data_IF_448912601027
#
_entry.id   IF_448912601027
#
_cell.length_a   1.000
_cell.length_b   1.000
_cell.length_c   1.000
_cell.angle_alpha   90.00
_cell.angle_beta   90.00
_cell.angle_gamma   90.00
#
_symmetry.space_group_name_H-M   'P 1'
#
loop_
_entity.id
_entity.type
_entity.pdbx_description
1 polymer ?
2 non-polymer ?
3 non-polymer ?
4 water ?
#
# COMPACT_ATOMS: atom_id res chain seq x y z
N UNK A 2 0.39 18.11 20.55
CA UNK A 2 0.80 16.78 20.07
C UNK A 2 -0.34 15.81 20.45
N UNK A 3 -0.55 15.63 21.76
CA UNK A 3 -1.42 14.56 22.28
C UNK A 3 -2.83 14.65 21.75
N UNK A 4 -3.25 15.85 21.40
CA UNK A 4 -4.67 16.08 21.15
C UNK A 4 -5.00 16.18 19.64
N UNK A 5 -3.99 15.89 18.80
CA UNK A 5 -4.16 15.92 17.33
C UNK A 5 -5.24 14.95 16.83
N UNK A 6 -6.07 15.44 15.90
CA UNK A 6 -7.26 14.67 15.46
C UNK A 6 -7.02 14.17 14.05
N UNK A 7 -7.77 13.14 13.63
CA UNK A 7 -7.62 12.59 12.26
C UNK A 7 -7.75 13.66 11.19
N UNK A 8 -8.63 14.64 11.41
CA UNK A 8 -8.81 15.74 10.49
C UNK A 8 -7.47 16.36 10.00
N UNK A 9 -6.46 16.45 10.88
CA UNK A 9 -5.20 17.07 10.57
C UNK A 9 -4.54 16.42 9.35
N UNK A 10 -4.71 15.12 9.19
CA UNK A 10 -4.03 14.35 8.14
C UNK A 10 -5.00 13.96 7.04
N UNK A 11 -6.24 14.48 7.08
CA UNK A 11 -7.24 14.02 6.11
C UNK A 11 -6.86 14.35 4.69
N UNK A 12 -7.08 13.37 3.81
CA UNK A 12 -6.84 13.53 2.38
C UNK A 12 -8.12 13.19 1.60
N UNK A 13 -8.43 14.00 0.60
CA UNK A 13 -9.56 13.69 -0.29
C UNK A 13 -9.16 13.40 -1.76
N UNK A 14 -7.90 13.70 -2.13
CA UNK A 14 -7.35 13.28 -3.45
C UNK A 14 -6.91 11.81 -3.40
N UNK A 15 -7.88 10.93 -3.28
CA UNK A 15 -7.62 9.51 -3.14
C UNK A 15 -8.77 8.88 -3.93
N UNK A 16 -8.53 7.78 -4.64
CA UNK A 16 -9.63 7.19 -5.42
C UNK A 16 -10.86 6.82 -4.57
N UNK A 17 -12.06 7.06 -5.10
CA UNK A 17 -13.27 6.65 -4.43
C UNK A 17 -14.29 6.20 -5.48
N UNK A 18 -14.98 5.12 -5.15
CA UNK A 18 -15.94 4.52 -6.08
C UNK A 18 -17.37 4.57 -5.53
N UNK A 19 -18.29 4.24 -6.40
CA UNK A 19 -19.72 4.36 -6.06
C UNK A 19 -20.38 3.01 -6.26
N UNK A 20 -21.27 2.66 -5.34
CA UNK A 20 -22.04 1.42 -5.39
C UNK A 20 -22.72 1.31 -6.76
N UNK A 21 -22.63 0.13 -7.37
CA UNK A 21 -23.24 -0.10 -8.68
C UNK A 21 -22.41 0.37 -9.87
N UNK A 22 -21.21 0.90 -9.60
CA UNK A 22 -20.36 1.41 -10.67
C UNK A 22 -19.63 0.24 -11.35
N UNK A 23 -18.98 0.50 -12.47
CA UNK A 23 -18.26 -0.54 -13.21
C UNK A 23 -17.11 -1.11 -12.39
N UNK A 24 -17.11 -2.42 -12.16
CA UNK A 24 -15.98 -3.00 -11.41
C UNK A 24 -14.70 -3.02 -12.21
N UNK A 25 -14.80 -3.19 -13.53
CA UNK A 25 -13.59 -3.21 -14.36
C UNK A 25 -12.97 -1.81 -14.35
N UNK A 26 -13.80 -0.76 -14.42
CA UNK A 26 -13.24 0.59 -14.30
C UNK A 26 -12.57 0.82 -12.96
N UNK A 27 -13.20 0.36 -11.89
CA UNK A 27 -12.63 0.55 -10.56
C UNK A 27 -11.29 -0.16 -10.45
N UNK A 28 -11.24 -1.40 -10.94
CA UNK A 28 -10.01 -2.21 -10.87
C UNK A 28 -8.88 -1.52 -11.65
N UNK A 29 -9.23 -1.01 -12.83
CA UNK A 29 -8.25 -0.27 -13.65
C UNK A 29 -7.74 0.98 -12.97
N UNK A 30 -8.64 1.69 -12.27
CA UNK A 30 -8.30 2.92 -11.58
C UNK A 30 -7.41 2.62 -10.37
N UNK A 31 -7.73 1.56 -9.62
CA UNK A 31 -6.87 1.13 -8.50
C UNK A 31 -5.47 0.81 -9.01
N UNK A 32 -5.37 -0.02 -10.03
CA UNK A 32 -4.06 -0.40 -10.54
C UNK A 32 -3.28 0.79 -11.06
N UNK A 33 -3.96 1.72 -11.74
CA UNK A 33 -3.25 2.85 -12.34
C UNK A 33 -2.80 3.87 -11.30
N UNK A 34 -3.48 3.89 -10.18
CA UNK A 34 -3.21 4.92 -9.17
C UNK A 34 -2.24 4.47 -8.11
N UNK A 35 -1.79 3.22 -8.15
CA UNK A 35 -0.89 2.73 -7.10
C UNK A 35 -1.55 2.48 -5.74
N UNK A 36 -2.85 2.22 -5.76
CA UNK A 36 -3.66 1.95 -4.53
C UNK A 36 -4.18 0.55 -4.58
N UNK A 37 -4.03 -0.17 -3.48
CA UNK A 37 -4.55 -1.52 -3.39
C UNK A 37 -6.01 -1.57 -3.04
N UNK A 38 -6.55 -0.48 -2.52
CA UNK A 38 -7.87 -0.52 -1.94
C UNK A 38 -8.36 0.92 -1.87
N UNK A 39 -9.67 1.09 -1.88
CA UNK A 39 -10.25 2.44 -1.80
C UNK A 39 -11.68 2.38 -1.27
N UNK A 40 -12.18 3.52 -0.75
CA UNK A 40 -13.58 3.57 -0.26
C UNK A 40 -14.62 3.47 -1.34
N UNK A 41 -15.78 2.92 -0.98
CA UNK A 41 -16.93 2.83 -1.87
C UNK A 41 -18.11 3.52 -1.16
N UNK A 42 -18.78 4.41 -1.87
CA UNK A 42 -19.91 5.17 -1.28
C UNK A 42 -21.27 4.79 -1.91
N UNK A 43 -22.33 5.04 -1.14
CA UNK A 43 -23.71 5.05 -1.64
C UNK A 43 -24.13 6.49 -1.41
N UNK A 44 -24.10 7.29 -2.46
CA UNK A 44 -24.32 8.74 -2.36
C UNK A 44 -23.08 9.35 -1.69
N UNK A 45 -23.26 10.10 -0.62
CA UNK A 45 -22.09 10.59 0.11
C UNK A 45 -21.71 9.67 1.27
N UNK A 46 -22.42 8.56 1.44
CA UNK A 46 -22.24 7.73 2.65
C UNK A 46 -21.16 6.68 2.41
N UNK A 47 -20.15 6.62 3.28
CA UNK A 47 -19.16 5.57 3.23
C UNK A 47 -19.78 4.21 3.55
N UNK A 48 -19.57 3.25 2.64
CA UNK A 48 -20.06 1.86 2.85
C UNK A 48 -19.00 0.83 3.18
N UNK A 49 -17.77 1.02 2.72
CA UNK A 49 -16.77 -0.01 2.95
C UNK A 49 -15.62 0.23 2.01
N UNK A 50 -14.57 -0.60 2.17
CA UNK A 50 -13.38 -0.53 1.32
C UNK A 50 -13.46 -1.64 0.31
N UNK A 51 -13.01 -1.35 -0.90
CA UNK A 51 -12.88 -2.40 -1.92
C UNK A 51 -11.40 -2.63 -2.25
N UNK A 52 -11.02 -3.90 -2.35
CA UNK A 52 -9.65 -4.27 -2.67
C UNK A 52 -9.48 -4.74 -4.12
N UNK A 53 -8.40 -4.28 -4.77
CA UNK A 53 -8.08 -4.75 -6.11
C UNK A 53 -8.00 -6.28 -6.16
N UNK A 54 -7.38 -6.90 -5.15
CA UNK A 54 -7.27 -8.36 -5.16
C UNK A 54 -8.64 -9.04 -5.15
N UNK A 55 -9.59 -8.47 -4.42
CA UNK A 55 -10.98 -8.99 -4.43
C UNK A 55 -11.60 -8.87 -5.81
N UNK A 56 -11.39 -7.73 -6.48
CA UNK A 56 -11.99 -7.50 -7.82
C UNK A 56 -11.43 -8.43 -8.89
N UNK A 57 -10.17 -8.83 -8.72
CA UNK A 57 -9.53 -9.71 -9.69
C UNK A 57 -9.74 -11.19 -9.34
N UNK A 58 -10.19 -11.48 -8.12
CA UNK A 58 -10.40 -12.85 -7.67
C UNK A 58 -11.15 -13.69 -8.71
N UNK A 59 -10.46 -14.68 -9.25
CA UNK A 59 -11.08 -15.65 -10.16
C UNK A 59 -11.31 -15.14 -11.57
N UNK A 60 -11.00 -13.86 -11.79
CA UNK A 60 -10.95 -13.31 -13.15
C UNK A 60 -9.60 -13.67 -13.75
N UNK A 61 -9.54 -13.69 -15.06
CA UNK A 61 -8.33 -14.05 -15.75
C UNK A 61 -7.45 -12.81 -15.76
N UNK A 62 -8.05 -11.71 -16.23
CA UNK A 62 -7.45 -10.40 -16.19
C UNK A 62 -8.48 -9.52 -15.50
N UNK A 63 -8.98 -8.52 -16.23
CA UNK A 63 -9.93 -7.57 -15.65
C UNK A 63 -11.30 -8.19 -15.38
N UNK A 64 -12.08 -7.61 -14.43
CA UNK A 64 -13.49 -8.00 -14.33
C UNK A 64 -14.17 -7.81 -15.67
N UNK A 65 -15.22 -8.59 -15.91
CA UNK A 65 -15.96 -8.47 -17.16
C UNK A 65 -16.63 -7.11 -17.31
N UNK A 66 -16.97 -6.79 -18.56
CA UNK A 66 -17.52 -5.47 -18.88
C UNK A 66 -18.80 -5.16 -18.09
N UNK A 67 -19.64 -6.16 -17.87
CA UNK A 67 -20.94 -5.93 -17.23
C UNK A 67 -20.94 -5.91 -15.71
N UNK A 68 -19.84 -6.34 -15.10
CA UNK A 68 -19.85 -6.45 -13.63
C UNK A 68 -20.02 -5.08 -12.96
N UNK A 69 -20.86 -5.07 -11.93
CA UNK A 69 -21.11 -3.85 -11.16
C UNK A 69 -20.67 -4.00 -9.71
N UNK A 70 -20.25 -2.90 -9.12
CA UNK A 70 -19.69 -2.90 -7.79
C UNK A 70 -20.82 -3.07 -6.80
N UNK A 71 -20.93 -4.27 -6.20
CA UNK A 71 -22.02 -4.58 -5.25
C UNK A 71 -21.50 -4.66 -3.83
N UNK A 72 -22.41 -4.61 -2.86
CA UNK A 72 -21.99 -4.52 -1.45
C UNK A 72 -21.29 -5.80 -0.98
N UNK A 73 -21.56 -6.95 -1.62
CA UNK A 73 -20.90 -8.18 -1.17
C UNK A 73 -19.40 -8.20 -1.47
N UNK A 74 -18.95 -7.25 -2.30
CA UNK A 74 -17.50 -7.11 -2.57
C UNK A 74 -16.74 -6.32 -1.49
N UNK A 75 -17.47 -5.63 -0.61
CA UNK A 75 -16.84 -4.64 0.30
C UNK A 75 -16.34 -5.26 1.59
N UNK A 76 -15.20 -4.76 2.08
CA UNK A 76 -14.84 -4.97 3.48
C UNK A 76 -15.42 -3.81 4.31
N UNK A 77 -16.40 -4.12 5.15
CA UNK A 77 -17.14 -3.05 5.85
C UNK A 77 -16.39 -2.72 7.13
N UNK A 78 -15.21 -2.15 6.96
CA UNK A 78 -14.33 -1.87 8.07
C UNK A 78 -14.73 -0.54 8.71
N UNK A 79 -14.20 -0.31 9.90
CA UNK A 79 -14.58 0.87 10.65
C UNK A 79 -14.07 2.15 10.01
N UNK A 80 -14.77 3.22 10.30
CA UNK A 80 -14.33 4.56 9.91
C UNK A 80 -14.01 5.36 11.19
N UNK A 81 -13.35 6.52 11.03
CA UNK A 81 -13.05 7.39 12.16
C UNK A 81 -13.68 8.74 11.90
N UNK A 82 -14.11 9.40 12.97
CA UNK A 82 -14.57 10.80 12.82
C UNK A 82 -13.37 11.73 12.64
N UNK A 83 -13.49 12.77 11.81
CA UNK A 83 -12.37 13.73 11.71
C UNK A 83 -11.91 14.27 13.08
N UNK A 84 -12.85 14.40 14.02
CA UNK A 84 -12.52 14.93 15.34
C UNK A 84 -12.01 13.92 16.35
N UNK A 85 -11.90 12.64 15.98
CA UNK A 85 -11.36 11.64 16.91
C UNK A 85 -9.86 11.84 17.05
N UNK A 86 -9.36 11.47 18.24
CA UNK A 86 -7.91 11.63 18.54
C UNK A 86 -7.04 10.55 17.89
N UNK A 87 -6.06 10.97 17.11
CA UNK A 87 -5.15 10.01 16.46
C UNK A 87 -4.46 9.10 17.47
N UNK A 88 -3.95 9.70 18.55
CA UNK A 88 -3.16 8.91 19.52
C UNK A 88 -4.01 7.98 20.37
N UNK A 89 -5.34 8.01 20.21
CA UNK A 89 -6.20 7.03 20.85
C UNK A 89 -6.45 5.83 19.96
N UNK A 90 -5.96 5.89 18.72
CA UNK A 90 -6.34 4.90 17.70
C UNK A 90 -5.19 4.33 16.83
N UNK A 91 -3.96 4.52 17.23
CA UNK A 91 -2.84 4.05 16.36
C UNK A 91 -2.80 2.55 16.21
N UNK A 92 -3.08 1.81 17.28
CA UNK A 92 -3.03 0.34 17.19
C UNK A 92 -4.02 -0.16 16.12
N UNK A 93 -5.26 0.33 16.14
CA UNK A 93 -6.22 -0.16 15.14
C UNK A 93 -5.89 0.28 13.72
N UNK A 94 -5.39 1.52 13.55
CA UNK A 94 -4.99 1.97 12.23
C UNK A 94 -3.83 1.12 11.69
N UNK A 95 -2.84 0.81 12.55
CA UNK A 95 -1.73 -0.04 12.12
C UNK A 95 -2.20 -1.44 11.73
N UNK A 96 -3.28 -1.89 12.35
CA UNK A 96 -3.82 -3.23 12.15
C UNK A 96 -4.70 -3.36 10.90
N UNK A 97 -5.11 -2.24 10.32
CA UNK A 97 -6.06 -2.28 9.21
C UNK A 97 -5.47 -2.95 7.99
N UNK A 98 -6.30 -3.69 7.25
CA UNK A 98 -5.82 -4.32 6.03
C UNK A 98 -5.38 -3.28 5.01
N UNK A 99 -6.25 -2.32 4.74
CA UNK A 99 -5.93 -1.21 3.84
C UNK A 99 -5.01 -0.17 4.51
N UNK A 100 -4.08 0.36 3.72
CA UNK A 100 -3.08 1.27 4.26
C UNK A 100 -3.67 2.67 4.48
N UNK A 101 -4.94 2.83 4.11
CA UNK A 101 -5.70 4.03 4.52
C UNK A 101 -6.91 3.64 5.37
N UNK A 102 -7.34 4.56 6.23
CA UNK A 102 -8.58 4.36 6.99
C UNK A 102 -9.55 5.47 6.57
N UNK A 103 -10.83 5.14 6.38
CA UNK A 103 -11.80 6.13 5.93
C UNK A 103 -12.28 7.00 7.08
N UNK A 104 -12.51 8.28 6.79
CA UNK A 104 -13.11 9.22 7.73
C UNK A 104 -14.58 9.38 7.39
N UNK A 105 -15.43 9.38 8.40
CA UNK A 105 -16.85 9.64 8.14
C UNK A 105 -17.38 10.38 9.32
N UNK A 106 -18.34 11.27 9.03
CA UNK A 106 -18.91 12.06 10.10
C UNK A 106 -19.97 11.25 10.87
N UNK A 107 -20.60 11.89 11.85
CA UNK A 107 -21.59 11.24 12.69
C UNK A 107 -22.72 10.56 11.89
N UNK A 108 -23.06 11.11 10.73
CA UNK A 108 -24.09 10.53 9.86
C UNK A 108 -23.57 9.56 8.79
N UNK A 109 -22.26 9.28 8.83
CA UNK A 109 -21.61 8.33 7.92
C UNK A 109 -21.21 8.93 6.57
N UNK A 110 -21.30 10.26 6.49
CA UNK A 110 -20.86 10.96 5.29
C UNK A 110 -19.35 10.92 5.22
N UNK A 111 -18.89 10.44 4.07
CA UNK A 111 -17.47 10.30 3.78
C UNK A 111 -16.73 11.64 3.76
N UNK A 112 -15.61 11.66 4.48
CA UNK A 112 -14.84 12.87 4.68
C UNK A 112 -13.41 12.71 4.29
N UNK A 113 -13.10 11.69 3.52
CA UNK A 113 -11.69 11.51 3.12
C UNK A 113 -11.06 10.30 3.77
N UNK A 114 -9.74 10.21 3.64
CA UNK A 114 -8.99 9.10 4.24
C UNK A 114 -7.77 9.64 4.95
N UNK A 115 -7.24 8.79 5.83
CA UNK A 115 -5.94 9.06 6.49
C UNK A 115 -5.03 7.86 6.20
N UNK A 116 -3.82 8.13 5.65
CA UNK A 116 -2.92 7.01 5.27
C UNK A 116 -1.92 6.72 6.34
N UNK A 117 -1.47 5.45 6.34
CA UNK A 117 -0.35 5.08 7.21
C UNK A 117 0.88 5.91 6.81
N UNK A 118 1.03 6.23 5.53
CA UNK A 118 2.17 7.04 5.09
C UNK A 118 2.22 8.41 5.78
N UNK A 119 1.09 9.12 5.75
CA UNK A 119 1.05 10.42 6.44
C UNK A 119 1.18 10.31 7.97
N UNK A 120 0.56 9.29 8.58
CA UNK A 120 0.70 9.15 10.02
C UNK A 120 2.18 8.93 10.33
N UNK A 121 2.87 8.06 9.58
CA UNK A 121 4.31 7.79 9.91
C UNK A 121 5.18 9.05 9.69
N UNK A 122 4.87 9.82 8.64
CA UNK A 122 5.59 11.06 8.37
C UNK A 122 5.42 12.09 9.49
N UNK A 123 4.19 12.18 9.99
CA UNK A 123 3.84 13.01 11.16
C UNK A 123 4.62 12.55 12.43
N UNK A 124 4.56 11.25 12.73
CA UNK A 124 5.32 10.72 13.87
C UNK A 124 6.83 10.94 13.75
N UNK A 125 7.39 10.74 12.56
CA UNK A 125 8.84 10.84 12.31
C UNK A 125 9.38 12.19 12.74
N UNK A 126 8.53 13.20 12.66
CA UNK A 126 8.91 14.55 12.98
C UNK A 126 9.12 14.77 14.49
N UNK A 127 8.52 13.90 15.31
CA UNK A 127 8.44 14.10 16.78
C UNK A 127 9.04 12.97 17.63
N UNK A 128 9.44 11.88 17.00
CA UNK A 128 10.10 10.78 17.71
C UNK A 128 11.60 11.06 17.80
N UNK B 2 13.32 1.91 22.92
CA UNK B 2 13.66 1.01 21.76
C UNK B 2 14.60 1.71 20.78
N UNK B 3 15.40 2.65 21.29
CA UNK B 3 16.20 3.53 20.45
C UNK B 3 17.13 2.73 19.53
N UNK B 4 17.53 1.53 19.95
CA UNK B 4 18.55 0.79 19.21
C UNK B 4 18.02 -0.27 18.25
N UNK B 5 16.69 -0.41 18.15
CA UNK B 5 16.08 -1.43 17.29
C UNK B 5 16.45 -1.24 15.82
N UNK B 6 16.83 -2.35 15.16
CA UNK B 6 17.39 -2.32 13.82
C UNK B 6 16.35 -2.79 12.82
N UNK B 7 16.53 -2.43 11.55
CA UNK B 7 15.58 -2.86 10.48
C UNK B 7 15.35 -4.38 10.48
N UNK B 8 16.40 -5.14 10.81
CA UNK B 8 16.30 -6.62 10.84
C UNK B 8 15.09 -7.10 11.63
N UNK B 9 14.78 -6.40 12.72
CA UNK B 9 13.67 -6.77 13.62
C UNK B 9 12.34 -6.98 12.90
N UNK B 10 12.12 -6.17 11.88
CA UNK B 10 10.84 -6.19 11.13
C UNK B 10 10.98 -6.77 9.77
N UNK B 11 12.15 -7.37 9.47
CA UNK B 11 12.36 -7.89 8.11
C UNK B 11 11.33 -8.96 7.73
N UNK B 12 10.78 -8.86 6.51
CA UNK B 12 9.89 -9.94 5.99
C UNK B 12 10.40 -10.40 4.65
N UNK B 13 10.36 -11.73 4.43
CA UNK B 13 10.78 -12.26 3.13
C UNK B 13 9.60 -12.89 2.39
N UNK B 14 8.48 -13.04 3.10
CA UNK B 14 7.20 -13.48 2.50
C UNK B 14 6.50 -12.28 1.85
N UNK B 15 7.12 -11.77 0.81
CA UNK B 15 6.71 -10.57 0.13
C UNK B 15 7.07 -10.83 -1.32
N UNK B 16 6.22 -10.38 -2.28
CA UNK B 16 6.59 -10.65 -3.67
C UNK B 16 7.99 -10.09 -4.03
N UNK B 17 8.77 -10.89 -4.76
CA UNK B 17 10.06 -10.42 -5.23
C UNK B 17 10.29 -11.06 -6.60
N UNK B 18 10.81 -10.27 -7.54
CA UNK B 18 10.98 -10.74 -8.93
C UNK B 18 12.46 -10.70 -9.33
N UNK B 19 12.78 -11.33 -10.45
CA UNK B 19 14.14 -11.33 -10.94
C UNK B 19 14.20 -10.57 -12.27
N UNK B 20 15.27 -9.78 -12.42
CA UNK B 20 15.47 -9.00 -13.63
C UNK B 20 15.46 -9.93 -14.84
N UNK B 21 14.72 -9.55 -15.89
CA UNK B 21 14.57 -10.38 -17.07
C UNK B 21 13.46 -11.42 -16.95
N UNK B 22 12.81 -11.48 -15.78
CA UNK B 22 11.75 -12.45 -15.52
C UNK B 22 10.43 -12.04 -16.12
N UNK B 23 9.44 -12.92 -16.01
CA UNK B 23 8.09 -12.70 -16.55
C UNK B 23 7.38 -11.49 -15.94
N UNK B 24 7.16 -10.48 -16.78
CA UNK B 24 6.41 -9.27 -16.39
C UNK B 24 4.91 -9.54 -16.18
N UNK B 25 4.38 -10.51 -16.93
CA UNK B 25 2.99 -10.94 -16.79
C UNK B 25 2.80 -11.55 -15.43
N UNK B 26 3.74 -12.42 -15.06
CA UNK B 26 3.76 -13.04 -13.75
C UNK B 26 3.85 -11.93 -12.68
N UNK B 27 4.78 -10.99 -12.88
CA UNK B 27 5.01 -9.94 -11.90
C UNK B 27 3.72 -9.13 -11.68
N UNK B 28 3.11 -8.67 -12.78
CA UNK B 28 1.88 -7.87 -12.68
C UNK B 28 0.74 -8.61 -11.98
N UNK B 29 0.51 -9.87 -12.37
CA UNK B 29 -0.47 -10.73 -11.71
C UNK B 29 -0.26 -10.90 -10.19
N UNK B 30 0.99 -11.20 -9.81
CA UNK B 30 1.35 -11.43 -8.41
C UNK B 30 1.22 -10.19 -7.55
N UNK B 31 1.59 -9.03 -8.10
CA UNK B 31 1.40 -7.75 -7.40
C UNK B 31 -0.08 -7.51 -7.19
N UNK B 32 -0.86 -7.59 -8.27
CA UNK B 32 -2.31 -7.33 -8.18
C UNK B 32 -3.02 -8.30 -7.26
N UNK B 33 -2.58 -9.56 -7.25
CA UNK B 33 -3.27 -10.58 -6.45
C UNK B 33 -2.92 -10.48 -4.95
N UNK B 34 -1.83 -9.82 -4.66
CA UNK B 34 -1.24 -9.84 -3.32
C UNK B 34 -1.49 -8.57 -2.55
N UNK B 35 -2.11 -7.57 -3.17
CA UNK B 35 -2.38 -6.33 -2.46
C UNK B 35 -1.17 -5.42 -2.30
N UNK B 36 -0.18 -5.63 -3.14
CA UNK B 36 1.04 -4.83 -3.18
C UNK B 36 1.11 -3.99 -4.44
N UNK B 37 1.43 -2.71 -4.30
CA UNK B 37 1.53 -1.86 -5.48
C UNK B 37 2.94 -1.93 -6.06
N UNK B 38 3.87 -2.50 -5.30
CA UNK B 38 5.27 -2.44 -5.68
C UNK B 38 6.05 -3.57 -4.98
N UNK B 39 7.15 -4.00 -5.57
CA UNK B 39 7.94 -5.09 -5.00
C UNK B 39 9.38 -5.00 -5.50
N UNK B 40 10.33 -5.55 -4.72
CA UNK B 40 11.75 -5.54 -5.14
C UNK B 40 12.05 -6.45 -6.32
N UNK B 41 13.05 -6.08 -7.13
CA UNK B 41 13.51 -6.87 -8.25
C UNK B 41 15.02 -7.12 -8.07
N UNK B 42 15.43 -8.37 -8.22
CA UNK B 42 16.82 -8.75 -7.94
C UNK B 42 17.51 -9.11 -9.23
N UNK B 43 18.83 -9.00 -9.23
CA UNK B 43 19.66 -9.60 -10.24
C UNK B 43 20.54 -10.56 -9.49
N UNK B 44 20.24 -11.84 -9.65
CA UNK B 44 20.82 -12.86 -8.81
C UNK B 44 20.35 -12.56 -7.40
N UNK B 45 21.30 -12.42 -6.48
CA UNK B 45 20.98 -12.09 -5.09
C UNK B 45 20.88 -10.58 -4.81
N UNK B 46 21.34 -9.75 -5.74
CA UNK B 46 21.49 -8.33 -5.49
C UNK B 46 20.17 -7.58 -5.72
N UNK B 47 19.75 -6.80 -4.71
CA UNK B 47 18.63 -5.90 -4.88
C UNK B 47 19.01 -4.85 -5.91
N UNK B 48 18.17 -4.68 -6.94
CA UNK B 48 18.37 -3.57 -7.90
C UNK B 48 17.40 -2.39 -7.81
N UNK B 49 16.14 -2.67 -7.47
CA UNK B 49 15.17 -1.61 -7.60
C UNK B 49 13.80 -2.12 -7.27
N UNK B 50 12.86 -1.20 -7.22
CA UNK B 50 11.43 -1.55 -6.98
C UNK B 50 10.68 -1.44 -8.29
N UNK B 51 9.77 -2.37 -8.53
CA UNK B 51 8.91 -2.29 -9.73
C UNK B 51 7.45 -2.05 -9.25
N UNK B 52 6.74 -1.17 -9.97
CA UNK B 52 5.38 -0.76 -9.58
C UNK B 52 4.38 -1.27 -10.58
N UNK B 53 3.26 -1.79 -10.05
CA UNK B 53 2.22 -2.34 -10.91
C UNK B 53 1.76 -1.28 -11.92
N UNK B 54 1.64 -0.04 -11.46
CA UNK B 54 1.22 1.06 -12.33
C UNK B 54 2.14 1.20 -13.55
N UNK B 55 3.44 1.01 -13.34
CA UNK B 55 4.40 1.07 -14.44
C UNK B 55 4.23 -0.12 -15.40
N UNK B 56 3.95 -1.31 -14.87
CA UNK B 56 3.82 -2.49 -15.74
C UNK B 56 2.61 -2.40 -16.66
N UNK B 57 1.55 -1.73 -16.14
CA UNK B 57 0.28 -1.61 -16.86
C UNK B 57 0.14 -0.29 -17.61
N UNK B 58 1.15 0.57 -17.51
CA UNK B 58 1.11 1.89 -18.10
C UNK B 58 0.98 1.80 -19.62
N UNK B 59 0.00 2.51 -20.19
CA UNK B 59 -0.13 2.66 -21.64
C UNK B 59 -0.96 1.61 -22.35
N UNK B 60 -1.09 0.44 -21.71
CA UNK B 60 -1.75 -0.71 -22.32
C UNK B 60 -3.15 -0.90 -21.77
N UNK B 61 -3.99 -1.62 -22.50
CA UNK B 61 -5.30 -1.88 -21.97
C UNK B 61 -5.46 -3.23 -21.28
N UNK B 62 -4.54 -4.16 -21.54
CA UNK B 62 -4.60 -5.48 -20.95
C UNK B 62 -3.44 -5.74 -20.02
N UNK B 63 -3.14 -7.02 -19.83
CA UNK B 63 -2.07 -7.44 -18.96
C UNK B 63 -0.86 -7.82 -19.81
N UNK B 64 0.35 -7.70 -19.23
CA UNK B 64 1.57 -8.11 -19.95
C UNK B 64 1.40 -9.49 -20.58
N UNK B 65 1.94 -9.66 -21.77
CA UNK B 65 1.92 -10.96 -22.40
C UNK B 65 3.14 -11.79 -22.00
N UNK B 66 3.13 -13.07 -22.36
CA UNK B 66 4.24 -13.95 -21.99
C UNK B 66 5.60 -13.44 -22.45
N UNK B 67 5.64 -12.68 -23.56
CA UNK B 67 6.93 -12.25 -24.18
C UNK B 67 7.63 -11.12 -23.41
N UNK B 68 6.85 -10.36 -22.66
CA UNK B 68 7.32 -9.16 -21.98
C UNK B 68 8.27 -9.47 -20.84
N UNK B 69 9.43 -8.81 -20.83
CA UNK B 69 10.49 -9.09 -19.90
C UNK B 69 10.76 -7.92 -18.96
N UNK B 70 11.04 -8.24 -17.71
CA UNK B 70 11.32 -7.24 -16.68
C UNK B 70 12.70 -6.56 -16.89
N UNK B 71 12.72 -5.41 -17.53
CA UNK B 71 14.00 -4.73 -17.84
C UNK B 71 14.42 -3.80 -16.71
N UNK B 72 15.67 -3.31 -16.76
CA UNK B 72 16.15 -2.40 -15.72
C UNK B 72 15.50 -1.03 -15.83
N UNK B 73 15.14 -0.67 -17.07
CA UNK B 73 14.45 0.58 -17.37
C UNK B 73 13.11 0.71 -16.62
N UNK B 74 12.54 -0.42 -16.17
CA UNK B 74 11.26 -0.42 -15.43
C UNK B 74 11.38 -0.15 -13.94
N UNK B 75 12.60 -0.06 -13.44
CA UNK B 75 12.79 -0.06 -12.01
C UNK B 75 12.96 1.33 -11.45
N UNK B 76 12.45 1.54 -10.24
CA UNK B 76 12.83 2.71 -9.46
C UNK B 76 13.97 2.25 -8.55
N UNK B 77 15.17 2.78 -8.77
CA UNK B 77 16.34 2.29 -8.05
C UNK B 77 16.49 3.09 -6.77
N UNK B 78 15.57 2.85 -5.85
CA UNK B 78 15.51 3.61 -4.60
C UNK B 78 16.45 3.04 -3.57
N UNK B 79 16.70 3.80 -2.51
CA UNK B 79 17.70 3.38 -1.52
C UNK B 79 17.24 2.11 -0.76
N UNK B 80 18.23 1.36 -0.29
CA UNK B 80 17.99 0.23 0.63
C UNK B 80 18.59 0.53 2.01
N UNK B 81 18.30 -0.33 2.99
CA UNK B 81 18.83 -0.16 4.32
C UNK B 81 19.49 -1.45 4.73
N UNK B 82 20.56 -1.36 5.52
CA UNK B 82 21.20 -2.59 6.00
C UNK B 82 20.33 -3.14 7.13
N UNK B 83 20.26 -4.47 7.28
CA UNK B 83 19.51 -5.02 8.40
C UNK B 83 19.97 -4.47 9.76
N UNK B 84 21.25 -4.11 9.85
CA UNK B 84 21.78 -3.65 11.14
C UNK B 84 21.68 -2.16 11.37
N UNK B 85 21.10 -1.43 10.41
CA UNK B 85 20.86 0.02 10.60
C UNK B 85 19.75 0.27 11.63
N UNK B 86 19.83 1.40 12.33
CA UNK B 86 18.79 1.74 13.31
C UNK B 86 17.54 2.24 12.65
N UNK B 87 16.41 1.67 13.02
CA UNK B 87 15.11 2.09 12.45
C UNK B 87 14.81 3.57 12.75
N UNK B 88 15.09 3.99 13.99
CA UNK B 88 14.75 5.35 14.43
C UNK B 88 15.71 6.43 13.99
N UNK B 89 16.76 6.06 13.27
CA UNK B 89 17.60 7.05 12.59
C UNK B 89 17.06 7.31 11.20
N UNK B 90 16.00 6.62 10.79
CA UNK B 90 15.60 6.61 9.36
C UNK B 90 14.08 6.77 9.11
N UNK B 91 13.34 7.15 10.14
CA UNK B 91 11.87 7.16 9.95
C UNK B 91 11.44 8.21 8.95
N UNK B 92 12.11 9.36 8.92
CA UNK B 92 11.72 10.39 7.94
C UNK B 92 11.81 9.85 6.50
N UNK B 93 12.95 9.22 6.18
CA UNK B 93 13.15 8.69 4.81
C UNK B 93 12.20 7.53 4.52
N UNK B 94 11.95 6.64 5.50
CA UNK B 94 11.02 5.53 5.27
C UNK B 94 9.61 6.05 5.04
N UNK B 95 9.20 7.06 5.81
CA UNK B 95 7.87 7.68 5.61
C UNK B 95 7.72 8.35 4.26
N UNK B 96 8.84 8.89 3.75
CA UNK B 96 8.84 9.55 2.44
C UNK B 96 8.90 8.61 1.22
N UNK B 97 9.22 7.34 1.42
CA UNK B 97 9.42 6.39 0.30
C UNK B 97 8.13 6.26 -0.49
N UNK B 98 8.23 6.18 -1.81
CA UNK B 98 7.04 5.99 -2.63
C UNK B 98 6.33 4.67 -2.28
N UNK B 99 7.08 3.57 -2.36
CA UNK B 99 6.59 2.23 -1.99
C UNK B 99 6.43 2.13 -0.48
N UNK B 100 5.38 1.45 -0.02
CA UNK B 100 5.10 1.31 1.39
C UNK B 100 5.98 0.28 2.08
N UNK B 101 6.91 -0.35 1.35
CA UNK B 101 7.96 -1.11 1.99
C UNK B 101 9.28 -0.54 1.53
N UNK B 102 10.31 -0.71 2.34
CA UNK B 102 11.68 -0.35 1.92
C UNK B 102 12.50 -1.64 1.85
N UNK B 103 13.40 -1.75 0.86
CA UNK B 103 14.16 -3.00 0.75
C UNK B 103 15.41 -2.97 1.68
N UNK B 104 15.72 -4.15 2.20
CA UNK B 104 16.95 -4.36 2.99
C UNK B 104 17.99 -5.03 2.12
N UNK B 105 19.23 -4.53 2.17
CA UNK B 105 20.33 -5.19 1.48
C UNK B 105 21.57 -5.10 2.36
N UNK B 106 22.38 -6.16 2.34
CA UNK B 106 23.58 -6.15 3.16
C UNK B 106 24.67 -5.31 2.47
N UNK B 107 25.87 -5.30 3.08
CA UNK B 107 27.00 -4.54 2.56
C UNK B 107 27.42 -4.91 1.13
N UNK B 108 27.29 -6.17 0.75
CA UNK B 108 27.52 -6.56 -0.66
C UNK B 108 26.34 -6.22 -1.60
N UNK B 109 25.22 -5.71 -1.07
CA UNK B 109 24.01 -5.46 -1.89
C UNK B 109 23.01 -6.62 -1.93
N UNK B 110 23.32 -7.71 -1.21
CA UNK B 110 22.49 -8.90 -1.21
C UNK B 110 21.14 -8.62 -0.53
N UNK B 111 20.06 -8.89 -1.25
CA UNK B 111 18.69 -8.70 -0.72
C UNK B 111 18.42 -9.48 0.56
N UNK B 112 17.83 -8.81 1.55
CA UNK B 112 17.59 -9.40 2.87
C UNK B 112 16.13 -9.25 3.29
N UNK B 113 15.24 -9.07 2.34
CA UNK B 113 13.82 -8.81 2.70
C UNK B 113 13.42 -7.35 2.62
N UNK B 114 12.21 -7.09 3.12
CA UNK B 114 11.67 -5.72 3.13
C UNK B 114 11.14 -5.39 4.52
N UNK B 115 10.95 -4.12 4.76
CA UNK B 115 10.26 -3.64 5.99
C UNK B 115 9.12 -2.75 5.58
N UNK B 116 7.90 -3.03 6.09
CA UNK B 116 6.72 -2.30 5.65
C UNK B 116 6.40 -1.17 6.63
N UNK B 117 5.76 -0.13 6.09
CA UNK B 117 5.23 0.91 6.93
C UNK B 117 4.20 0.34 7.94
N UNK B 118 3.46 -0.69 7.52
CA UNK B 118 2.46 -1.27 8.37
C UNK B 118 3.12 -1.84 9.62
N UNK B 119 4.15 -2.67 9.43
CA UNK B 119 4.80 -3.23 10.61
C UNK B 119 5.52 -2.18 11.46
N UNK B 120 6.12 -1.17 10.84
CA UNK B 120 6.75 -0.07 11.61
C UNK B 120 5.67 0.60 12.48
N UNK B 121 4.55 0.97 11.87
CA UNK B 121 3.49 1.64 12.65
C UNK B 121 2.96 0.75 13.75
N UNK B 122 2.82 -0.54 13.48
CA UNK B 122 2.35 -1.47 14.52
C UNK B 122 3.29 -1.51 15.73
N UNK B 123 4.60 -1.48 15.44
CA UNK B 123 5.59 -1.47 16.51
C UNK B 123 5.54 -0.16 17.30
N UNK B 124 5.57 0.97 16.58
CA UNK B 124 5.49 2.28 17.22
C UNK B 124 4.20 2.48 18.07
N UNK B 125 3.07 2.00 17.54
CA UNK B 125 1.76 2.20 18.20
C UNK B 125 1.73 1.66 19.62
N UNK B 126 2.51 0.60 19.87
CA UNK B 126 2.57 0.05 21.20
C UNK B 126 3.48 0.81 22.13
N UNK B 127 4.21 1.80 21.63
CA UNK B 127 5.18 2.44 22.52
C UNK B 127 5.23 3.97 22.50
N UNK B 128 4.49 4.57 21.57
CA UNK B 128 4.34 6.02 21.45
C UNK B 128 3.35 6.53 22.50
X LIG C 1 1.04 3.62 2.60
X LIG C 1 0.49 2.44 1.91
X LIG C 1 -0.09 4.49 3.26
X LIG C 1 1.97 3.21 3.69
X LIG C 1 1.68 4.29 1.44
X LIG D 1 -15.79 15.22 17.09
X LIG D 1 -15.70 15.29 18.57
X LIG D 1 -15.12 13.99 19.17
X LIG D 1 -15.25 12.78 18.34
X LIG D 1 -15.41 12.90 16.92
X LIG D 1 -16.44 13.98 16.69
X LIG D 1 -15.38 11.46 18.91
X LIG D 1 -16.70 10.76 18.63
X LIG D 1 -16.82 10.52 17.24
X LIG D 1 -16.44 16.37 16.42
X LIG D 1 -17.20 15.95 15.13
X LIG D 1 -16.24 15.23 13.75
X LIG D 1 -15.41 14.19 14.23
X LIG D 1 -15.43 16.33 13.18
X LIG D 1 -17.19 14.67 12.75
X LIG E 1 1.34 -0.53 4.28
X LIG E 1 0.35 -1.59 4.52
X LIG E 1 1.13 0.67 5.13
X LIG E 1 2.80 -1.06 4.54
X LIG E 1 1.15 -0.25 2.81
X LIG F 1 26.05 -3.70 10.09
X LIG F 1 24.82 -3.35 9.38
X LIG F 1 24.45 -1.90 9.61
X LIG F 1 25.48 -1.10 10.25
X LIG F 1 26.16 -1.64 11.40
X LIG F 1 26.01 -3.15 11.46
X LIG F 1 26.10 -0.13 9.39
X LIG F 1 25.19 0.05 8.19
X LIG F 1 25.63 1.12 7.37
X LIG F 1 26.17 -5.18 10.12
X LIG F 1 25.94 -5.82 8.74
X LIG F 1 24.21 -5.81 8.15
X LIG F 1 24.24 -5.92 6.69
X LIG F 1 23.66 -4.60 8.67
X LIG F 1 23.48 -6.95 8.72
#
# INVERSE_FOLDING_TARGET
SNASVTFSYLAETDYPVFTLGGSTADAARRLAASGCACAPVLDGERYLGMVHLSRLLEGRKGWPTVKEKLGEELLETVRSYRPGEQLFDNLISVAAAKCSVVPLADEDGRYEGVVSRKRILGFLAERI
SNASVTFSYLAETDYPVFTLGGSTADAARRLAASGCACAPVLDGERYLGMVHLSRLLEGRKGWPTVKEKLGEELLETVRSYRPGEQLFDNLISVAAAKCSVVPLADEDGRYEGVVSRKRILGFLAERI
SO4 S O1 O2 O3 O4
EPE N1 C2 C3 N4 C5 C6 C7 C8 O8 C9 C10 S O1S O2S O3S
SO4 S O1 O2 O3 O4
EPE N1 C2 C3 N4 C5 C6 C7 C8 O8 C9 C10 S O1S O2S O3S
#
